data_IF_387319464301
#
_entry.id   IF_387319464301
#
_cell.length_a   1.000
_cell.length_b   1.000
_cell.length_c   1.000
_cell.angle_alpha   90.00
_cell.angle_beta   90.00
_cell.angle_gamma   90.00
#
_symmetry.space_group_name_H-M   'P 1'
#
loop_
_entity.id
_entity.type
_entity.pdbx_description
1 polymer ?
#
# COMPACT_ATOMS: atom_id res chain seq x y z
N UNK A 1 -5.57 43.63 27.68
CA UNK A 1 -5.97 42.70 28.02
C UNK A 1 -6.42 42.89 25.93
N UNK A 2 -5.22 42.78 25.76
CA UNK A 2 -5.06 43.24 24.00
C UNK A 2 -3.85 41.81 23.66
N UNK A 3 -2.93 41.26 24.34
CA UNK A 3 -1.74 40.46 23.76
C UNK A 3 -2.69 38.93 24.26
N UNK A 4 -3.32 38.25 24.38
CA UNK A 4 -4.34 37.09 24.69
C UNK A 4 -4.63 36.62 23.29
N UNK A 5 -5.52 37.72 22.40
CA UNK A 5 -5.89 36.93 21.15
C UNK A 5 -4.33 36.93 20.25
N UNK A 6 -3.74 37.60 20.32
CA UNK A 6 -2.67 36.73 19.10
C UNK A 6 -2.13 35.81 19.82
N UNK A 7 -1.95 35.10 20.90
CA UNK A 7 -1.59 33.60 21.22
C UNK A 7 -2.44 32.52 20.57
N UNK A 8 -3.76 32.70 20.32
CA UNK A 8 -4.71 31.99 19.62
C UNK A 8 -4.68 31.89 18.82
N UNK A 9 -4.18 32.60 17.71
CA UNK A 9 -4.39 32.60 16.43
C UNK A 9 -3.06 31.49 15.60
N UNK A 10 -1.92 31.53 16.94
CA UNK A 10 -0.71 30.66 15.95
C UNK A 10 -0.67 29.17 16.71
N UNK A 11 -1.74 28.81 17.35
CA UNK A 11 -2.01 27.69 17.29
C UNK A 11 -2.86 26.39 16.19
N UNK A 12 -3.55 27.43 16.13
CA UNK A 12 -4.33 27.39 14.45
C UNK A 12 -3.76 26.80 13.63
N UNK A 13 -2.19 27.42 12.93
CA UNK A 13 -1.91 27.01 11.80
C UNK A 13 -0.76 25.79 12.03
N UNK A 14 -1.06 25.02 13.19
CA UNK A 14 0.13 23.73 13.22
C UNK A 14 -1.08 22.51 13.24
N UNK A 15 -2.00 22.56 12.40
CA UNK A 15 -3.20 21.58 12.20
C UNK A 15 -2.71 21.09 10.91
N UNK A 16 -1.74 20.98 10.58
CA UNK A 16 -1.25 20.68 8.94
C UNK A 16 -1.39 18.99 9.68
N UNK A 17 -2.44 18.60 8.65
CA UNK A 17 -2.51 16.77 8.84
C UNK A 17 -1.43 16.49 8.23
N UNK A 18 -0.74 15.48 9.58
CA UNK A 18 0.06 14.85 9.33
C UNK A 18 -0.69 13.64 8.80
N UNK A 19 -0.66 13.16 7.55
CA UNK A 19 -1.38 11.98 6.75
C UNK A 19 0.08 11.25 7.70
N UNK A 20 -0.39 10.26 8.83
CA UNK A 20 0.70 9.39 9.34
C UNK A 20 0.74 8.32 8.09
N UNK A 21 2.19 7.98 8.04
CA UNK A 21 3.07 7.08 7.44
C UNK A 21 2.24 6.06 8.26
N UNK A 22 1.89 5.25 7.75
CA UNK A 22 1.17 3.50 8.14
C UNK A 22 2.35 2.88 7.71
N UNK A 23 2.89 1.78 8.31
CA UNK A 23 3.41 0.74 7.95
C UNK A 23 2.92 -0.63 7.55
N UNK A 24 3.10 -1.18 6.17
CA UNK A 24 2.59 -2.77 6.08
C UNK A 24 3.36 -3.97 5.86
N UNK A 25 2.95 -5.39 6.12
CA UNK A 25 3.60 -6.31 5.52
C UNK A 25 4.15 -6.71 3.96
N UNK A 26 5.47 -7.05 3.87
CA UNK A 26 5.13 -7.62 2.65
C UNK A 26 4.82 -9.06 2.31
N UNK A 27 4.46 -9.31 1.29
CA UNK A 27 4.41 -10.83 0.32
C UNK A 27 4.83 -10.65 -0.79
N UNK A 28 5.60 -11.92 -0.95
CA UNK A 28 5.77 -12.04 -2.21
C UNK A 28 4.70 -13.17 -2.89
N UNK A 29 4.22 -13.03 -3.91
CA UNK A 29 3.79 -14.03 -5.13
C UNK A 29 4.47 -14.50 -6.31
N UNK A 30 3.89 -15.44 -6.75
CA UNK A 30 4.87 -15.82 -8.40
C UNK A 30 3.14 -15.99 -8.83
N UNK A 31 3.20 -15.76 -10.47
CA UNK A 31 2.12 -16.02 -11.45
C UNK A 31 1.16 -16.61 -11.18
N UNK A 32 1.06 -18.04 -10.42
CA UNK A 32 -0.32 -18.54 -9.90
C UNK A 32 -0.62 -18.79 -8.65
N UNK A 33 -0.15 -17.25 -8.36
CA UNK A 33 -0.36 -16.92 -7.07
C UNK A 33 -0.45 -17.60 -5.65
N UNK A 34 1.06 -18.23 -5.91
CA UNK A 34 1.46 -18.42 -4.51
C UNK A 34 2.01 -17.67 -3.71
N UNK A 35 1.80 -17.44 -2.72
CA UNK A 35 2.69 -16.55 -1.34
C UNK A 35 3.53 -16.84 -0.52
N UNK A 36 4.39 -15.95 0.09
CA UNK A 36 5.37 -16.53 0.74
C UNK A 36 5.43 -14.90 1.41
N UNK A 37 5.54 -15.11 2.59
CA UNK A 37 5.89 -13.62 3.85
C UNK A 37 7.70 -13.32 3.97
N UNK A 38 7.67 -11.96 3.46
CA UNK A 38 8.93 -11.40 3.03
C UNK A 38 9.81 -11.57 4.40
N UNK A 39 10.99 -11.74 4.99
CA UNK A 39 11.31 -12.00 5.86
C UNK A 39 10.50 -12.54 7.12
N UNK A 40 10.09 -13.67 6.68
CA UNK A 40 8.80 -14.54 7.73
C UNK A 40 7.88 -13.17 8.08
N UNK A 41 7.33 -12.37 7.55
CA UNK A 41 6.64 -11.63 8.02
C UNK A 41 6.99 -10.44 8.89
N UNK A 42 7.90 -10.23 9.11
CA UNK A 42 8.94 -8.80 10.14
C UNK A 42 9.31 -8.05 8.89
N UNK A 43 9.15 -8.12 7.51
CA UNK A 43 9.19 -7.25 6.52
C UNK A 43 8.25 -5.92 6.53
N UNK A 44 8.60 -4.76 6.92
CA UNK A 44 7.17 -3.59 6.94
C UNK A 44 8.23 -2.75 6.05
N UNK A 45 7.11 -1.90 5.25
CA UNK A 45 7.24 -0.89 4.52
C UNK A 45 6.46 0.23 5.02
N UNK A 46 6.93 1.56 4.99
CA UNK A 46 6.35 2.69 5.83
C UNK A 46 5.31 3.52 4.07
N UNK A 47 4.66 4.16 4.43
CA UNK A 47 3.63 4.54 3.31
C UNK A 47 2.23 4.83 3.41
N UNK A 48 1.59 4.96 2.34
CA UNK A 48 0.09 5.23 2.28
C UNK A 48 -0.96 4.26 1.81
N UNK A 49 -1.58 3.85 2.38
CA UNK A 49 -3.20 3.08 1.45
C UNK A 49 -3.90 4.14 1.01
N UNK A 50 -4.52 3.73 -0.52
CA UNK A 50 -5.24 4.25 -1.47
C UNK A 50 -6.33 3.48 -1.66
N UNK A 51 -7.31 3.63 -2.36
CA UNK A 51 -8.12 2.93 -2.93
C UNK A 51 -8.60 3.70 -4.44
N UNK A 52 -8.38 3.36 -5.35
CA UNK A 52 -8.32 3.23 -6.80
C UNK A 52 -9.64 2.96 -7.35
N UNK A 53 -10.72 3.72 -8.20
CA UNK A 53 -11.86 3.01 -8.55
C UNK A 53 -11.65 2.78 -10.37
N UNK A 54 -12.01 1.72 -11.14
CA UNK A 54 -11.51 1.25 -12.05
C UNK A 54 -12.42 1.69 -12.82
N UNK A 55 -13.77 1.64 -12.31
CA UNK A 55 -15.34 2.32 -12.59
C UNK A 55 -16.64 2.96 -12.08
N UNK A 56 -17.12 2.94 -11.89
CA UNK A 56 -18.18 3.15 -10.69
C UNK A 56 -18.70 1.85 -9.88
N UNK A 57 -18.46 0.60 -10.76
CA UNK A 57 -18.62 -0.37 -9.75
C UNK A 57 -17.99 -0.87 -9.24
N UNK A 58 -16.08 -0.95 -9.97
CA UNK A 58 -15.38 -1.81 -9.16
C UNK A 58 -14.34 -0.99 -8.47
N UNK A 59 -13.56 -0.85 -7.40
CA UNK A 59 -12.37 -0.30 -6.80
C UNK A 59 -11.29 -1.36 -5.99
N UNK A 60 -10.08 -0.78 -5.81
CA UNK A 60 -9.14 -2.08 -5.54
C UNK A 60 -8.04 -0.94 -4.35
N UNK A 61 -7.60 -1.82 -3.90
CA UNK A 61 -6.74 -1.28 -2.74
C UNK A 61 -5.03 -1.30 -3.21
N UNK A 62 -4.52 0.08 -3.00
CA UNK A 62 -3.35 -0.18 -3.05
C UNK A 62 -2.11 0.74 -2.43
N UNK A 63 -0.97 0.18 -1.90
CA UNK A 63 -0.26 1.20 -1.04
C UNK A 63 0.54 1.94 -1.78
N UNK A 64 1.08 3.32 -0.95
CA UNK A 64 2.12 3.96 -1.79
C UNK A 64 3.22 3.57 -0.87
N UNK A 65 4.46 2.93 -0.78
CA UNK A 65 5.17 2.79 -0.23
C UNK A 65 6.59 4.37 -0.38
N UNK A 66 7.03 4.72 1.08
CA UNK A 66 7.49 5.82 1.25
C UNK A 66 9.36 4.76 0.26
N UNK A 67 9.53 6.21 -0.52
CA UNK A 67 10.78 5.60 -1.49
C UNK A 67 9.97 5.13 -2.38
N UNK A 68 8.99 5.14 -2.71
CA UNK A 68 8.05 5.11 -3.98
C UNK A 68 8.37 4.09 -4.97
N UNK A 69 9.28 3.90 -6.44
CA UNK A 69 8.98 2.91 -7.17
C UNK A 69 10.49 2.03 -7.12
N UNK A 70 11.55 2.77 -6.41
CA UNK A 70 13.28 2.14 -6.16
C UNK A 70 12.50 1.09 -4.77
N UNK A 71 11.98 1.42 -3.95
CA UNK A 71 11.60 0.87 -2.78
C UNK A 71 10.83 -0.79 -2.76
N UNK A 72 9.74 -0.29 -4.00
CA UNK A 72 9.61 -1.71 -4.89
C UNK A 72 10.05 -2.09 -5.28
N UNK A 73 11.22 -1.83 -6.49
CA UNK A 73 12.24 -2.68 -6.71
C UNK A 73 13.47 -3.43 -5.98
N UNK A 74 13.38 -3.40 -4.66
CA UNK A 74 14.12 -3.26 -3.51
C UNK A 74 13.78 -4.58 -2.93
N UNK A 75 12.20 -4.30 -2.83
CA UNK A 75 11.58 -5.73 -2.31
C UNK A 75 11.51 -6.63 -3.11
N UNK A 76 11.42 -6.47 -4.89
CA UNK A 76 11.23 -7.73 -5.87
C UNK A 76 12.82 -8.31 -5.65
N UNK A 77 13.51 -8.11 -5.63
CA UNK A 77 14.98 -8.25 -5.32
C UNK A 77 14.83 -9.05 -4.32
N UNK A 78 14.52 -8.30 -2.82
CA UNK A 78 14.31 -9.08 -1.86
C UNK A 78 13.74 -10.81 -1.99
N UNK A 79 12.79 -10.54 -3.06
CA UNK A 79 11.66 -11.75 -2.89
C UNK A 79 12.08 -12.50 -3.75
N UNK A 80 13.03 -12.16 -5.15
CA UNK A 80 13.57 -12.95 -5.77
C UNK A 80 14.82 -13.66 -4.94
N UNK A 81 15.49 -13.30 -4.24
CA UNK A 81 16.69 -13.48 -3.55
C UNK A 81 15.87 -14.59 -2.18
N UNK A 82 14.70 -14.59 -1.76
CA UNK A 82 14.35 -15.59 -0.78
C UNK A 82 13.70 -16.36 -1.36
N UNK A 83 12.86 -16.42 -2.37
CA UNK A 83 11.75 -17.52 -2.90
C UNK A 83 12.10 -17.85 -4.23
N UNK A 84 12.84 -17.22 -5.39
CA UNK A 84 13.51 -17.66 -6.72
C UNK A 84 12.73 -17.02 -7.41
N UNK A 85 13.21 -16.78 -8.78
CA UNK A 85 12.82 -15.89 -9.62
C UNK A 85 11.43 -16.02 -10.43
N UNK A 86 10.64 -16.60 -9.72
CA UNK A 86 9.21 -17.03 -9.90
C UNK A 86 8.33 -15.87 -8.60
N UNK A 87 8.92 -15.75 -7.59
CA UNK A 87 8.39 -14.72 -6.91
C UNK A 87 8.80 -13.14 -7.25
N UNK A 88 8.18 -12.48 -8.02
CA UNK A 88 8.32 -11.33 -8.96
C UNK A 88 7.61 -10.13 -8.37
N UNK A 89 6.20 -10.69 -7.56
CA UNK A 89 5.02 -9.41 -7.51
C UNK A 89 5.11 -9.11 -5.62
N UNK A 90 6.36 -8.22 -5.33
CA UNK A 90 6.05 -8.01 -3.83
C UNK A 90 4.65 -7.41 -3.82
N UNK A 91 3.91 -7.58 -2.99
CA UNK A 91 2.38 -6.91 -2.35
C UNK A 91 2.61 -6.62 -0.96
N UNK A 92 2.04 -5.00 -0.60
CA UNK A 92 1.40 -4.69 0.25
C UNK A 92 0.57 -5.78 0.76
N UNK A 93 0.47 -6.59 2.16
CA UNK A 93 -0.73 -7.31 3.31
C UNK A 93 -0.62 -6.13 4.36
N UNK A 94 -1.60 -5.80 4.66
CA UNK A 94 -1.97 -6.01 6.27
C UNK A 94 -2.41 -7.34 6.92
N UNK A 95 -2.77 -7.79 7.54
CA UNK A 95 -3.28 -9.03 8.17
C UNK A 95 -4.90 -8.89 8.43
N UNK A 96 -5.12 -7.65 7.99
CA UNK A 96 -7.19 -7.00 7.80
C UNK A 96 -7.68 -7.55 6.91
N UNK A 97 -6.95 -7.09 5.71
CA UNK A 97 -7.89 -7.33 4.81
C UNK A 97 -7.45 -8.54 4.25
N UNK A 98 -8.96 -9.31 3.66
CA UNK A 98 -8.79 -10.51 2.87
C UNK A 98 -8.40 -10.19 1.21
N UNK A 99 -8.32 -8.84 0.64
CA UNK A 99 -8.28 -8.23 -0.32
C UNK A 99 -6.52 -8.64 -0.86
N UNK A 100 -6.43 -8.83 -1.68
CA UNK A 100 -5.25 -8.81 -2.30
C UNK A 100 -4.98 -7.08 -3.00
N UNK A 101 -3.66 -6.86 -2.41
CA UNK A 101 -3.19 -5.20 -3.18
C UNK A 101 -2.19 -5.15 -3.52
N UNK A 102 -1.88 -4.26 -4.34
CA UNK A 102 -0.93 -3.68 -5.11
C UNK A 102 0.36 -2.53 -4.45
N UNK A 103 1.04 -3.06 -4.75
CA UNK A 103 2.16 -1.48 -4.67
C UNK A 103 1.95 -0.41 -5.94
N UNK A 104 2.05 0.86 -5.35
CA UNK A 104 1.67 1.65 -6.55
C UNK A 104 2.91 2.89 -6.77
N UNK A 105 2.95 3.42 -7.63
CA UNK A 105 4.19 4.54 -7.39
C UNK A 105 3.27 6.05 -7.15
N UNK A 106 2.40 5.88 -7.67
CA UNK A 106 1.05 7.11 -7.63
C UNK A 106 -0.33 6.45 -7.82
N UNK A 107 -1.33 7.30 -7.39
CA UNK A 107 -2.56 6.85 -7.84
C UNK A 107 -3.13 6.25 -9.24
N UNK A 108 -2.40 6.51 -10.62
CA UNK A 108 -2.31 6.00 -11.78
C UNK A 108 -2.04 4.99 -11.99
N UNK A 109 -0.52 4.71 -11.67
CA UNK A 109 0.79 4.34 -11.59
C UNK A 109 0.32 2.71 -11.06
N UNK A 110 -0.09 1.70 -10.90
CA UNK A 110 0.14 0.35 -10.63
C UNK A 110 1.03 -0.17 -10.51
N UNK A 111 1.79 -1.06 -9.69
CA UNK A 111 3.14 -1.94 -9.95
C UNK A 111 2.20 -3.18 -10.03
N UNK A 112 2.85 -4.06 -10.86
CA UNK A 112 2.43 -5.28 -11.40
C UNK A 112 2.71 -6.30 -10.33
N UNK A 113 1.54 -6.82 -10.39
CA UNK A 113 0.79 -7.99 -8.83
C UNK A 113 -0.42 -8.40 -8.88
N UNK A 114 -0.97 -8.89 -8.18
CA UNK A 114 -2.43 -9.65 -8.07
C UNK A 114 -3.46 -8.74 -7.40
N UNK A 115 -4.40 -7.97 -8.21
CA UNK A 115 -5.67 -7.29 -7.56
C UNK A 115 -6.85 -7.76 -7.14
N UNK A 116 -7.52 -7.85 -6.13
CA UNK A 116 -8.72 -8.23 -5.73
C UNK A 116 -9.67 -6.89 -6.11
N UNK A 117 -10.74 -6.64 -6.42
CA UNK A 117 -11.64 -5.64 -6.72
C UNK A 117 -12.52 -5.83 -5.81
N UNK A 118 -13.07 -4.99 -5.20
CA UNK A 118 -14.27 -4.18 -4.65
C UNK A 118 -15.34 -4.20 -5.68
N UNK A 119 -16.79 -4.63 -5.84
CA UNK A 119 -17.42 -4.27 -6.36
C UNK A 119 -18.65 -3.35 -5.57
N UNK A 120 -19.01 -2.40 -5.67
CA UNK A 120 -20.33 -1.95 -4.89
C UNK A 120 -21.12 -2.47 -4.54
N UNK A 121 -21.69 -3.89 -5.06
CA UNK A 121 -22.67 -4.23 -5.11
C UNK A 121 -22.39 -6.05 -4.40
N UNK A 122 -21.23 -6.41 -4.47
CA UNK A 122 -20.91 -7.82 -3.84
C UNK A 122 -19.07 -7.90 -4.08
N UNK A 123 -18.43 -8.47 -2.95
CA UNK A 123 -16.87 -8.84 -3.29
C UNK A 123 -17.02 -9.73 -4.40
N UNK A 124 -15.86 -9.74 -5.55
CA UNK A 124 -15.41 -10.57 -6.54
C UNK A 124 -14.20 -10.33 -6.94
N UNK A 125 -13.35 -11.55 -6.38
CA UNK A 125 -11.74 -11.86 -7.26
C UNK A 125 -11.85 -11.58 -8.50
N UNK A 126 -11.22 -11.00 -8.85
CA UNK A 126 -10.86 -11.05 -10.76
C UNK A 126 -9.50 -11.34 -11.03
N UNK A 127 -9.57 -12.37 -11.72
CA UNK A 127 -8.17 -13.48 -12.09
C UNK A 127 -7.15 -11.84 -12.80
#
# INVERSE_FOLDING_TARGET
MKYFYNLIFIILFFSKNAMSSVETSVICADKDKNWQWLSNGNQRVSGIWGIAQTNHFYSYYYFLPEGGIDKIKELKNECIQQFGINFIYPQPSDHYFQNWSVFATDKKNIYPGHVSFLSSNYRFIIF
#
